data_IF_918814286523
#
_entry.id   IF_918814286523
#
_cell.length_a   1.000
_cell.length_b   1.000
_cell.length_c   1.000
_cell.angle_alpha   90.00
_cell.angle_beta   90.00
_cell.angle_gamma   90.00
#
_symmetry.space_group_name_H-M   'P 1'
#
loop_
_entity.id
_entity.type
_entity.pdbx_description
1 polymer ?
#
# COMPACT_ATOMS: atom_id res chain seq x y z
N UNK A 1 -49.66 -17.45 -2.37
CA UNK A 1 -48.39 -17.88 -3.21
C UNK A 1 -47.57 -16.42 -3.75
N UNK A 2 -46.32 -16.20 -3.08
CA UNK A 2 -46.21 -15.30 -3.68
C UNK A 2 -45.13 -15.24 -5.46
N UNK A 3 -45.09 -16.11 -5.77
CA UNK A 3 -44.17 -16.91 -6.96
C UNK A 3 -44.41 -15.95 -8.11
N UNK A 4 -45.80 -15.31 -8.41
CA UNK A 4 -46.02 -14.20 -9.22
C UNK A 4 -45.82 -12.88 -8.98
N UNK A 5 -45.03 -12.61 -7.69
CA UNK A 5 -44.41 -11.34 -7.39
C UNK A 5 -43.29 -11.33 -7.28
N UNK A 6 -42.16 -12.40 -6.93
CA UNK A 6 -40.81 -12.46 -6.49
C UNK A 6 -40.39 -13.47 -7.65
N UNK A 7 -38.98 -12.89 -8.34
CA UNK A 7 -38.47 -13.06 -8.93
C UNK A 7 -37.09 -13.82 -9.10
N UNK A 8 -36.49 -15.07 -9.30
CA UNK A 8 -35.23 -15.18 -8.45
C UNK A 8 -34.05 -14.82 -9.39
N UNK A 9 -34.49 -14.15 -10.43
CA UNK A 9 -33.27 -13.28 -11.85
C UNK A 9 -32.74 -12.04 -10.45
N UNK A 10 -31.13 -12.17 -10.50
CA UNK A 10 -30.41 -11.39 -9.88
C UNK A 10 -30.12 -9.89 -10.67
N UNK A 11 -30.25 -8.91 -10.00
CA UNK A 11 -29.65 -7.49 -10.71
C UNK A 11 -27.78 -8.05 -10.99
N UNK A 12 -27.47 -7.76 -12.26
CA UNK A 12 -26.11 -7.47 -11.90
C UNK A 12 -25.44 -5.99 -12.59
N UNK A 13 -24.64 -6.12 -11.62
CA UNK A 13 -23.75 -4.79 -12.31
C UNK A 13 -21.82 -5.15 -12.22
N UNK A 14 -21.74 -4.66 -13.43
CA UNK A 14 -19.97 -4.72 -13.19
C UNK A 14 -19.07 -3.41 -13.08
N UNK A 15 -18.49 -3.40 -12.38
CA UNK A 15 -17.46 -1.62 -11.91
C UNK A 15 -16.39 -2.10 -11.69
N UNK A 16 -15.82 -1.60 -12.51
CA UNK A 16 -13.82 -1.44 -12.90
C UNK A 16 -13.57 -1.21 -11.35
N UNK A 17 -12.69 -1.95 -10.74
CA UNK A 17 -11.53 -1.18 -9.22
C UNK A 17 -10.42 0.12 -9.79
N UNK A 18 -10.59 1.08 -9.75
CA UNK A 18 -9.67 1.40 -9.91
C UNK A 18 -8.95 1.97 -8.59
N UNK A 19 -8.01 3.16 -8.80
CA UNK A 19 -7.51 3.64 -7.52
C UNK A 19 -7.99 4.30 -6.14
N UNK A 20 -9.30 4.55 -6.82
CA UNK A 20 -10.39 5.47 -6.13
C UNK A 20 -10.80 4.39 -5.15
N UNK A 21 -11.02 3.25 -5.54
CA UNK A 21 -11.89 1.97 -4.76
C UNK A 21 -10.84 1.58 -2.98
N UNK A 22 -10.94 2.43 -2.57
CA UNK A 22 -9.95 1.42 -1.37
C UNK A 22 -10.71 0.00 -0.50
N UNK A 23 -12.41 -0.64 -0.37
CA UNK A 23 -12.87 -1.66 0.10
C UNK A 23 -14.31 -1.90 -0.70
N UNK A 24 -14.60 -3.15 -0.25
CA UNK A 24 -15.97 -3.56 -0.25
C UNK A 24 -16.58 -4.06 1.22
N UNK A 25 -18.03 -3.50 1.49
CA UNK A 25 -18.45 -4.52 2.37
C UNK A 25 -19.45 -4.76 1.64
N UNK A 26 -19.76 -5.92 1.97
CA UNK A 26 -21.07 -6.82 1.20
C UNK A 26 -21.14 -7.31 3.19
N UNK A 27 -22.89 -7.51 3.22
CA UNK A 27 -23.53 -7.78 4.56
C UNK A 27 -25.05 -7.95 4.08
N UNK A 28 -25.33 -8.62 5.36
CA UNK A 28 -27.21 -8.80 5.34
C UNK A 28 -27.18 -7.43 6.15
N UNK A 29 -28.75 -7.58 5.62
CA UNK A 29 -29.58 -6.63 5.98
C UNK A 29 -29.66 -6.17 7.96
N UNK A 30 -29.41 -7.35 8.41
CA UNK A 30 -28.67 -6.89 9.46
C UNK A 30 -27.48 -6.40 10.46
N UNK A 31 -26.72 -5.96 8.87
CA UNK A 31 -25.62 -4.96 9.37
C UNK A 31 -26.40 -3.42 9.46
N UNK A 32 -27.25 -3.52 8.21
CA UNK A 32 -27.49 -2.01 7.63
C UNK A 32 -28.92 -1.62 7.89
N UNK A 33 -29.78 -2.24 8.75
CA UNK A 33 -30.45 -1.88 9.58
C UNK A 33 -30.53 -0.79 10.24
N UNK A 34 -29.08 -1.26 11.21
CA UNK A 34 -28.69 -0.30 12.40
C UNK A 34 -27.37 0.46 12.17
N UNK A 35 -26.71 0.40 10.77
CA UNK A 35 -25.15 0.71 10.47
C UNK A 35 -25.41 1.53 9.27
N UNK A 36 -24.90 3.22 9.18
CA UNK A 36 -25.16 3.59 8.28
C UNK A 36 -24.19 3.33 7.58
N UNK A 37 -23.73 3.84 6.15
CA UNK A 37 -23.21 3.32 5.22
C UNK A 37 -21.71 4.15 5.84
N UNK A 38 -21.18 5.06 5.75
CA UNK A 38 -20.52 6.08 6.66
C UNK A 38 -20.03 5.69 7.56
N UNK A 39 -20.62 5.03 8.99
CA UNK A 39 -19.83 4.58 9.81
C UNK A 39 -19.35 3.38 9.41
N UNK A 40 -20.02 2.79 8.49
CA UNK A 40 -19.10 1.34 8.09
C UNK A 40 -18.12 1.15 7.47
N UNK A 41 -17.86 2.07 6.50
CA UNK A 41 -16.57 2.69 5.38
C UNK A 41 -15.77 3.11 6.69
N UNK A 42 -16.03 3.98 7.28
CA UNK A 42 -15.24 4.88 8.78
C UNK A 42 -14.47 3.07 9.51
N UNK A 43 -15.12 2.52 10.11
CA UNK A 43 -14.95 0.78 10.69
C UNK A 43 -14.20 -0.11 9.69
N UNK A 44 -15.01 0.15 9.11
CA UNK A 44 -14.12 -0.68 7.69
C UNK A 44 -12.24 -0.57 7.06
N UNK A 45 -11.86 0.89 7.42
CA UNK A 45 -10.86 1.46 6.89
C UNK A 45 -10.33 1.39 8.24
N UNK A 46 -10.57 1.37 9.15
CA UNK A 46 -9.28 1.79 10.27
C UNK A 46 -9.28 0.48 11.23
N UNK A 47 -10.11 -0.23 11.57
CA UNK A 47 -10.03 -2.39 11.86
C UNK A 47 -9.21 -2.64 10.99
N UNK A 48 -8.44 -3.55 11.77
CA UNK A 48 -7.42 -4.80 11.40
C UNK A 48 -8.76 -6.13 10.91
N UNK A 49 -9.23 -6.16 12.12
CA UNK A 49 -10.47 -6.84 12.40
C UNK A 49 -11.88 -6.13 11.70
N UNK A 50 -11.82 -5.21 10.56
CA UNK A 50 -13.10 -5.24 10.29
C UNK A 50 -14.50 -5.61 10.10
N UNK A 51 -14.48 -6.81 9.32
CA UNK A 51 -16.06 -7.72 9.36
C UNK A 51 -16.30 -7.68 10.81
N UNK A 52 -15.16 -8.34 11.65
CA UNK A 52 -15.42 -8.65 13.17
C UNK A 52 -16.08 -7.42 14.23
N UNK A 53 -15.76 -6.23 13.92
CA UNK A 53 -15.98 -5.16 14.35
C UNK A 53 -17.67 -4.67 14.05
N UNK A 54 -17.38 -5.01 12.39
CA UNK A 54 -19.16 -4.07 12.25
C UNK A 54 -20.05 -4.98 12.72
N UNK A 55 -19.99 -6.24 12.78
CA UNK A 55 -20.97 -7.54 13.80
C UNK A 55 -21.14 -7.27 14.70
N UNK A 56 -20.33 -6.92 15.36
CA UNK A 56 -20.28 -6.16 16.59
C UNK A 56 -20.90 -5.40 17.60
N UNK A 57 -20.68 -3.98 16.37
CA UNK A 57 -21.06 -3.01 16.06
C UNK A 57 -23.08 -2.98 15.86
N UNK A 58 -23.25 -4.04 14.96
CA UNK A 58 -24.52 -3.98 14.69
C UNK A 58 -25.33 -4.93 15.80
N UNK A 59 -24.80 -5.88 16.32
CA UNK A 59 -25.31 -6.23 17.61
C UNK A 59 -25.38 -5.54 18.81
N UNK A 60 -24.26 -4.73 19.37
CA UNK A 60 -24.32 -3.91 20.36
C UNK A 60 -24.89 -2.35 19.86
N UNK A 61 -25.60 -2.11 18.64
CA UNK A 61 -27.01 -1.29 18.11
C UNK A 61 -28.48 -2.12 18.57
N UNK A 62 -28.21 -3.28 18.38
CA UNK A 62 -29.55 -3.78 18.59
C UNK A 62 -30.16 -4.65 17.34
N UNK A 63 -29.34 -4.87 16.81
CA UNK A 63 -29.90 -5.55 15.34
C UNK A 63 -30.77 -7.01 15.99
N UNK A 64 -31.58 -7.39 15.44
CA UNK A 64 -32.29 -8.02 15.74
C UNK A 64 -32.53 -9.50 14.64
N UNK A 65 -31.25 -8.91 13.70
CA UNK A 65 -31.77 -9.98 12.64
C UNK A 65 -30.03 -10.83 12.46
N UNK A 66 -29.42 -11.83 11.81
CA UNK A 66 -28.84 -12.71 11.65
C UNK A 66 -27.47 -11.54 11.09
N UNK A 67 -26.47 -11.31 11.50
CA UNK A 67 -25.48 -10.59 11.34
C UNK A 67 -24.21 -11.04 10.42
N UNK A 68 -24.10 -10.79 9.53
CA UNK A 68 -23.24 -11.35 8.46
C UNK A 68 -22.65 -10.48 7.40
N UNK A 69 -20.79 -10.41 7.73
CA UNK A 69 -20.36 -9.37 7.21
C UNK A 69 -19.46 -9.89 6.36
N UNK A 70 -18.62 -9.22 5.26
CA UNK A 70 -17.28 -9.89 4.36
C UNK A 70 -17.10 -8.05 4.04
N UNK A 71 -15.27 -7.80 4.33
CA UNK A 71 -14.76 -6.71 3.89
C UNK A 71 -13.87 -7.46 3.19
N UNK A 72 -13.53 -6.57 1.58
CA UNK A 72 -12.49 -6.34 1.10
C UNK A 72 -11.94 -5.52 0.96
N UNK A 73 -10.66 -5.85 1.41
CA UNK A 73 -9.65 -4.33 1.04
C UNK A 73 -8.87 -4.70 -0.31
N UNK A 74 -8.74 -3.61 -1.03
CA UNK A 74 -8.00 -3.73 -2.29
C UNK A 74 -6.64 -3.19 -2.45
N UNK A 75 -5.39 -3.83 -2.87
CA UNK A 75 -4.07 -3.33 -2.61
C UNK A 75 -3.43 -2.87 -3.74
N UNK A 76 -3.98 -1.35 -4.44
CA UNK A 76 -3.16 -0.73 -5.20
C UNK A 76 -1.67 -0.86 -5.33
N UNK A 77 -1.19 -1.26 -6.15
CA UNK A 77 0.35 -1.80 -6.54
C UNK A 77 0.26 -0.12 -6.78
N UNK A 78 1.78 1.24 -5.64
CA UNK A 78 1.87 2.34 -6.16
C UNK A 78 2.59 2.69 -7.52
N UNK A 79 1.80 2.85 -8.17
CA UNK A 79 2.94 3.08 -8.97
C UNK A 79 3.77 4.37 -8.70
N UNK A 80 4.97 4.00 -8.81
CA UNK A 80 5.68 5.08 -8.61
C UNK A 80 5.72 6.50 -9.41
N UNK A 81 5.63 7.54 -8.88
CA UNK A 81 5.16 9.02 -10.19
C UNK A 81 6.42 8.85 -11.00
N UNK A 82 5.81 8.44 -12.38
CA UNK A 82 6.77 8.53 -13.47
C UNK A 82 7.58 9.93 -13.59
N UNK A 83 8.70 9.97 -13.44
CA UNK A 83 9.83 11.23 -13.57
C UNK A 83 9.80 11.58 -14.52
N UNK A 84 9.44 12.90 -13.65
CA UNK A 84 9.31 14.16 -15.60
C UNK A 84 10.18 13.51 -16.42
N UNK A 85 10.05 13.04 -17.82
CA UNK A 85 11.12 13.14 -19.05
C UNK A 85 12.31 13.91 -18.61
N UNK A 86 13.62 13.63 -19.03
CA UNK A 86 14.70 13.98 -19.05
C UNK A 86 14.91 15.26 -19.66
N UNK A 87 15.14 16.76 -19.46
CA UNK A 87 15.38 17.74 -20.17
C UNK A 87 16.02 17.42 -21.25
N UNK A 88 15.82 18.05 -22.07
CA UNK A 88 16.80 18.22 -23.53
C UNK A 88 17.84 18.31 -23.51
N UNK A 89 19.08 17.68 -23.67
CA UNK A 89 20.23 18.62 -23.58
C UNK A 89 20.60 19.76 -23.80
N UNK A 90 21.03 20.80 -23.23
CA UNK A 90 21.53 21.78 -23.70
C UNK A 90 22.31 21.73 -24.47
N UNK A 91 22.93 21.80 -25.97
CA UNK A 91 23.76 22.11 -26.57
C UNK A 91 24.74 23.04 -26.48
N UNK A 92 25.87 22.83 -25.19
CA UNK A 92 26.93 23.79 -25.22
C UNK A 92 27.72 24.24 -26.24
N UNK A 93 27.56 24.95 -27.23
CA UNK A 93 28.59 25.58 -28.27
C UNK A 93 30.19 25.57 -27.78
N UNK A 94 30.86 24.62 -27.62
CA UNK A 94 32.34 24.88 -27.17
C UNK A 94 32.65 25.39 -28.45
N UNK A 95 32.95 26.42 -28.94
CA UNK A 95 34.08 27.67 -29.42
C UNK A 95 35.54 27.06 -29.04
N UNK A 96 36.44 25.99 -30.05
CA UNK A 96 37.64 25.71 -29.83
C UNK A 96 38.20 26.61 -30.55
N UNK A 97 39.14 27.14 -29.78
CA UNK A 97 40.54 28.08 -30.16
C UNK A 97 41.86 27.15 -29.83
N UNK A 98 42.64 27.26 -30.95
CA UNK A 98 43.88 26.82 -31.43
C UNK A 98 45.07 27.18 -30.64
N UNK A 99 45.48 26.20 -30.09
CA UNK A 99 47.45 26.15 -29.72
C UNK A 99 47.84 26.59 -29.11
N UNK A 100 48.76 26.71 -27.83
CA UNK A 100 50.15 26.70 -27.88
C UNK A 100 50.87 26.31 -26.77
N UNK A 101 52.19 25.76 -26.87
CA UNK A 101 52.74 25.01 -25.90
C UNK A 101 53.40 25.85 -23.97
N UNK A 102 53.96 25.40 -23.35
CA UNK A 102 54.97 24.45 -23.13
C UNK A 102 54.86 23.77 -21.56
N UNK A 103 55.35 22.79 -21.01
CA UNK A 103 56.57 22.23 -20.31
C UNK A 103 55.56 22.02 -18.68
N UNK A 104 55.40 21.14 -18.35
CA UNK A 104 57.03 20.43 -17.34
C UNK A 104 56.58 20.20 -15.97
N UNK A 105 56.39 19.00 -15.21
CA UNK A 105 56.56 18.56 -13.99
C UNK A 105 55.61 17.62 -13.06
N UNK A 106 56.99 16.58 -13.30
CA UNK A 106 57.37 15.71 -12.14
C UNK A 106 55.82 15.61 -10.91
N UNK A 107 55.94 13.73 -10.70
CA UNK A 107 56.12 13.08 -9.18
C UNK A 107 55.59 12.36 -8.48
N UNK A 108 55.42 11.35 -7.63
CA UNK A 108 54.67 10.38 -6.97
C UNK A 108 53.80 10.11 -6.56
N UNK A 109 52.95 9.34 -6.03
CA UNK A 109 53.56 8.49 -5.36
C UNK A 109 52.25 7.14 -5.14
N UNK A 110 52.46 5.96 -5.44
CA UNK A 110 51.63 5.07 -5.11
C UNK A 110 50.77 4.52 -3.50
N UNK A 111 49.53 3.43 -3.50
CA UNK A 111 48.82 3.40 -2.75
C UNK A 111 49.46 2.55 -1.76
N UNK A 112 49.12 1.29 -1.00
CA UNK A 112 47.39 1.75 -0.15
C UNK A 112 47.76 1.07 1.35
N UNK A 113 46.98 0.99 2.60
CA UNK A 113 46.72 0.12 3.28
C UNK A 113 45.58 -0.16 3.75
N UNK A 114 45.53 -1.43 4.12
CA UNK A 114 44.02 -2.16 4.70
C UNK A 114 44.12 -2.80 5.89
N UNK A 115 43.54 -2.65 6.48
CA UNK A 115 43.31 -4.01 7.66
C UNK A 115 42.26 -4.34 8.31
N UNK A 116 42.14 -5.68 8.16
CA UNK A 116 41.14 -6.20 8.61
C UNK A 116 41.47 -7.00 10.56
N UNK A 117 39.86 -6.58 10.96
CA UNK A 117 40.50 -7.61 12.14
C UNK A 117 38.36 -7.86 12.34
N UNK A 118 38.02 -9.59 12.66
CA UNK A 118 37.37 -10.03 13.26
C UNK A 118 37.50 -10.25 14.68
N UNK A 119 36.61 -10.49 15.05
CA UNK A 119 35.97 -11.94 16.41
C UNK A 119 34.56 -12.12 16.60
N UNK A 120 34.18 -13.13 16.97
CA UNK A 120 33.20 -13.64 17.06
C UNK A 120 32.99 -13.77 18.64
N UNK A 121 31.30 -14.06 19.48
CA UNK A 121 31.17 -14.75 20.19
C UNK A 121 29.37 -14.97 20.72
N UNK A 122 28.78 -15.72 20.43
CA UNK A 122 27.25 -16.01 21.31
C UNK A 122 27.57 -17.13 22.65
N UNK A 123 26.71 -17.08 23.28
CA UNK A 123 25.50 -17.03 23.65
C UNK A 123 25.41 -17.25 25.63
N UNK A 124 24.65 -17.23 26.36
CA UNK A 124 24.54 -17.39 27.58
C UNK A 124 22.89 -17.47 28.30
N UNK A 125 22.19 -18.15 28.03
CA UNK A 125 21.47 -19.06 29.05
C UNK A 125 21.00 -17.83 30.83
N UNK A 126 19.63 -18.03 31.33
CA UNK A 126 19.38 -18.43 32.58
C UNK A 126 18.07 -17.84 33.21
N UNK A 127 17.43 -19.07 33.30
CA UNK A 127 16.46 -19.45 34.20
C UNK A 127 15.93 -18.23 35.14
N UNK A 128 14.18 -17.96 35.75
CA UNK A 128 13.56 -17.65 36.72
C UNK A 128 12.57 -17.84 36.58
N UNK A 129 11.34 -18.05 37.53
CA UNK A 129 11.52 -19.49 38.65
C UNK A 129 9.91 -19.60 38.84
#
# INVERSE_FOLDING_TARGET
>A
MLKQFVVAEPEIQDQEVDQDYELVVLASDGLWDVVRNEDAVQIAQTEKGAARKLTETAFGRGSADNITCIVVKFHHDKADPEEPPPSPPQQNFEVKPESEETEENDKANSPPEECQQTSKEEPHTTHQS
#
